data_IF_007068861624
#
_entry.id   IF_007068861624
#
_cell.length_a   1.000
_cell.length_b   1.000
_cell.length_c   1.000
_cell.angle_alpha   90.00
_cell.angle_beta   90.00
_cell.angle_gamma   90.00
#
_symmetry.space_group_name_H-M   'P 1'
#
loop_
_entity.id
_entity.type
_entity.pdbx_description
1 polymer ?
#
# COMPACT_ATOMS: atom_id res chain seq x y z
N UNK A 1 27.06 -7.19 -9.56
CA UNK A 1 28.64 -6.64 -9.59
C UNK A 1 28.17 -5.49 -9.53
N UNK A 2 28.39 -4.74 -8.86
CA UNK A 2 27.69 -2.72 -8.89
C UNK A 2 28.20 -2.13 -9.56
N UNK A 3 29.52 -2.04 -10.07
CA UNK A 3 30.28 -1.71 -11.24
C UNK A 3 29.32 -2.01 -12.51
N UNK A 4 29.04 -3.06 -13.05
CA UNK A 4 28.19 -3.33 -14.00
C UNK A 4 27.08 -2.88 -13.98
N UNK A 5 26.79 -2.31 -13.15
CA UNK A 5 24.99 -1.45 -13.07
C UNK A 5 25.42 -0.53 -13.31
N UNK A 6 26.59 0.28 -12.38
CA UNK A 6 26.71 1.76 -12.84
C UNK A 6 27.04 2.12 -14.09
N UNK A 7 27.27 1.19 -15.00
CA UNK A 7 28.04 0.66 -16.28
C UNK A 7 26.98 1.01 -17.63
N UNK A 8 25.60 0.26 -16.52
CA UNK A 8 24.52 -0.05 -17.48
C UNK A 8 23.16 1.09 -17.00
N UNK A 9 23.39 1.70 -16.13
CA UNK A 9 22.88 3.16 -15.87
C UNK A 9 23.30 4.27 -17.15
N UNK A 10 24.65 4.01 -17.11
CA UNK A 10 24.89 4.96 -17.72
C UNK A 10 24.50 5.25 -19.36
N UNK A 11 24.82 3.73 -20.17
CA UNK A 11 24.28 3.47 -21.50
C UNK A 11 22.88 3.51 -21.26
N UNK A 12 22.21 3.60 -20.03
CA UNK A 12 21.03 3.65 -20.44
C UNK A 12 20.37 5.15 -20.73
N UNK A 13 21.00 6.02 -20.11
CA UNK A 13 20.82 7.62 -19.86
C UNK A 13 20.94 8.07 -21.14
N UNK A 14 20.02 8.79 -21.84
CA UNK A 14 20.05 9.41 -22.93
C UNK A 14 20.66 11.16 -22.92
N UNK A 15 21.51 11.29 -23.92
CA UNK A 15 22.46 12.66 -23.79
C UNK A 15 23.66 12.15 -22.60
N UNK A 16 23.81 11.25 -22.30
CA UNK A 16 24.51 11.22 -20.96
C UNK A 16 24.38 12.21 -19.87
N UNK A 17 22.79 12.54 -19.74
CA UNK A 17 21.82 13.04 -19.10
C UNK A 17 21.40 11.96 -17.71
N UNK A 18 22.42 11.74 -16.76
CA UNK A 18 21.88 11.23 -15.80
C UNK A 18 20.60 11.13 -14.80
N UNK A 19 19.96 10.23 -14.79
CA UNK A 19 18.33 10.61 -14.37
C UNK A 19 19.09 11.41 -12.18
N UNK A 20 18.16 11.98 -12.31
CA UNK A 20 18.72 12.77 -10.23
C UNK A 20 17.83 11.99 -9.82
N UNK A 21 17.09 10.86 -9.85
CA UNK A 21 16.26 9.87 -8.79
C UNK A 21 15.77 8.86 -9.51
N UNK A 22 16.41 7.45 -9.08
CA UNK A 22 16.40 6.10 -9.29
C UNK A 22 15.10 5.87 -8.24
N UNK A 23 14.26 5.01 -8.99
CA UNK A 23 13.09 4.19 -8.08
C UNK A 23 13.20 2.78 -8.32
N UNK A 24 13.03 2.12 -7.06
CA UNK A 24 13.18 0.69 -6.59
C UNK A 24 12.23 -0.03 -5.89
N UNK A 25 11.42 -0.73 -6.40
CA UNK A 25 10.11 -1.69 -6.02
C UNK A 25 10.68 -2.94 -5.09
N UNK A 26 11.99 -3.60 -5.99
CA UNK A 26 12.04 -4.72 -5.04
C UNK A 26 13.22 -4.94 -4.27
N UNK A 27 12.72 -5.39 -2.57
CA UNK A 27 13.80 -4.94 -1.77
C UNK A 27 15.59 -5.87 -2.29
N UNK A 28 15.52 -6.76 -3.17
CA UNK A 28 16.35 -7.75 -3.50
C UNK A 28 17.62 -7.06 -4.16
N UNK A 29 17.15 -5.82 -4.69
CA UNK A 29 17.93 -4.55 -6.17
C UNK A 29 18.22 -3.83 -5.44
N UNK A 30 17.69 -3.67 -3.98
CA UNK A 30 17.87 -1.95 -3.21
C UNK A 30 19.34 -1.51 -3.17
N UNK A 31 19.96 -2.95 -2.79
CA UNK A 31 21.16 -2.35 -1.81
C UNK A 31 22.48 -2.55 -2.94
N UNK A 32 22.11 -3.29 -3.99
CA UNK A 32 23.12 -3.12 -5.34
C UNK A 32 22.84 -1.64 -5.94
N UNK A 33 21.81 -1.73 -6.42
CA UNK A 33 21.32 -0.36 -6.96
C UNK A 33 21.80 0.79 -6.44
N UNK A 34 21.55 0.99 -4.61
CA UNK A 34 21.97 2.28 -4.09
C UNK A 34 23.41 2.46 -4.16
N UNK A 35 24.27 1.18 -4.18
CA UNK A 35 25.52 1.40 -4.07
C UNK A 35 25.80 1.83 -5.76
N UNK A 36 25.45 1.30 -6.71
CA UNK A 36 25.63 1.99 -7.91
C UNK A 36 25.55 3.08 -8.44
N UNK A 37 24.30 3.71 -7.70
CA UNK A 37 23.65 4.65 -8.29
C UNK A 37 24.61 5.86 -7.21
N UNK A 38 24.77 5.57 -6.00
CA UNK A 38 25.71 6.38 -5.48
C UNK A 38 27.18 6.94 -5.89
N UNK A 39 27.90 6.05 -6.68
CA UNK A 39 29.14 6.14 -7.64
C UNK A 39 28.70 7.16 -8.80
N UNK A 40 27.54 7.68 -9.05
CA UNK A 40 27.00 8.46 -10.10
C UNK A 40 25.93 9.69 -9.90
N UNK A 41 26.39 9.86 -8.19
CA UNK A 41 25.39 11.25 -7.65
C UNK A 41 24.46 10.74 -7.90
N UNK A 42 23.63 9.40 -8.29
CA UNK A 42 22.21 9.71 -7.81
C UNK A 42 21.54 9.18 -7.13
N UNK A 43 20.39 9.71 -6.64
CA UNK A 43 19.83 9.61 -5.54
C UNK A 43 18.78 7.93 -6.14
N UNK A 44 18.84 7.72 -5.08
CA UNK A 44 17.51 6.19 -4.84
C UNK A 44 17.04 6.49 -4.05
N UNK A 45 15.49 5.73 -4.46
CA UNK A 45 14.35 5.67 -3.69
C UNK A 45 13.30 4.64 -3.40
N UNK A 46 13.67 4.06 -2.70
CA UNK A 46 12.58 2.41 -2.00
C UNK A 46 11.26 3.15 -2.22
N UNK A 47 10.38 2.48 -3.21
CA UNK A 47 9.51 2.68 -3.43
C UNK A 47 8.26 1.51 -4.03
N UNK A 48 7.52 1.21 -3.59
CA UNK A 48 6.38 0.12 -4.57
C UNK A 48 5.64 1.04 -5.14
N UNK A 49 5.25 2.40 -5.33
CA UNK A 49 5.03 3.42 -6.96
C UNK A 49 5.45 3.41 -7.77
N UNK A 50 6.03 2.17 -8.52
CA UNK A 50 6.63 2.31 -9.51
C UNK A 50 5.90 1.61 -10.97
N UNK A 51 4.64 2.52 -11.16
CA UNK A 51 3.75 2.18 -12.19
C UNK A 51 3.86 2.07 -13.59
N UNK A 52 4.69 2.84 -14.16
CA UNK A 52 5.40 2.62 -15.02
C UNK A 52 6.18 1.26 -15.54
N UNK A 53 7.09 1.02 -14.60
CA UNK A 53 7.66 0.22 -14.71
C UNK A 53 6.74 -1.31 -14.40
N UNK A 54 6.13 -1.38 -13.73
CA UNK A 54 4.95 -2.74 -13.30
C UNK A 54 4.51 -2.53 -14.69
N UNK A 55 3.51 -1.88 -15.52
CA UNK A 55 2.95 -2.05 -16.62
C UNK A 55 4.30 -2.95 -17.81
N UNK A 56 5.49 -2.28 -17.75
CA UNK A 56 6.49 -2.34 -18.57
C UNK A 56 7.28 -4.04 -18.36
N UNK A 57 7.05 -4.25 -17.20
CA UNK A 57 7.50 -6.04 -16.69
C UNK A 57 6.18 -6.77 -16.56
N UNK A 58 5.06 -6.28 -16.92
CA UNK A 58 3.61 -7.53 -17.37
C UNK A 58 3.56 -7.26 -18.65
N UNK A 59 3.85 -6.63 -19.28
CA UNK A 59 3.68 -6.35 -21.13
C UNK A 59 4.91 -7.24 -21.54
N UNK A 60 6.07 -7.48 -20.93
CA UNK A 60 7.25 -8.18 -21.00
C UNK A 60 7.18 -9.77 -21.11
N UNK A 61 6.48 -9.74 -19.36
CA UNK A 61 6.18 -11.15 -19.21
C UNK A 61 4.84 -12.08 -20.56
N UNK A 62 4.31 -11.23 -21.21
CA UNK A 62 3.21 -12.03 -21.95
C UNK A 62 4.11 -12.69 -23.33
N UNK A 63 5.52 -12.12 -23.06
CA UNK A 63 6.07 -12.84 -24.17
C UNK A 63 6.74 -14.06 -23.72
N UNK A 64 7.52 -14.11 -22.65
CA UNK A 64 7.58 -15.13 -22.07
C UNK A 64 6.94 -16.25 -21.77
N UNK A 65 6.98 -17.68 -22.00
CA UNK A 65 6.43 -19.30 -21.80
C UNK A 65 6.96 -19.69 -20.78
N UNK A 66 6.72 -18.86 -19.75
CA UNK A 66 7.00 -19.61 -18.41
C UNK A 66 5.50 -19.02 -17.24
N UNK A 67 5.28 -19.97 -16.96
CA UNK A 67 3.77 -19.98 -16.30
C UNK A 67 4.26 -19.41 -14.92
N UNK A 68 5.33 -19.88 -14.24
CA UNK A 68 5.75 -19.55 -12.89
C UNK A 68 6.63 -18.12 -12.82
N UNK A 69 6.41 -17.21 -13.79
CA UNK A 69 6.74 -16.08 -14.08
C UNK A 69 6.19 -14.92 -13.15
N UNK A 70 6.34 -14.59 -12.21
CA UNK A 70 5.46 -13.52 -11.75
C UNK A 70 6.30 -12.17 -11.50
N UNK A 71 6.72 -11.09 -12.35
CA UNK A 71 7.06 -10.17 -13.20
C UNK A 71 6.83 -8.81 -11.72
N UNK A 72 6.18 -9.33 -10.97
CA UNK A 72 5.95 -8.18 -10.08
C UNK A 72 5.45 -8.74 -8.81
N UNK A 73 6.31 -9.82 -8.32
CA UNK A 73 6.75 -10.67 -7.06
C UNK A 73 7.13 -9.99 -6.01
N UNK A 74 6.83 -9.92 -4.79
CA UNK A 74 7.91 -9.54 -3.82
C UNK A 74 7.67 -10.04 -2.55
N UNK A 75 8.61 -10.60 -2.50
CA UNK A 75 8.64 -11.78 -0.78
C UNK A 75 8.20 -11.23 -0.02
N UNK A 76 7.39 -11.76 0.52
CA UNK A 76 6.42 -11.52 1.70
C UNK A 76 6.46 -12.70 2.83
N UNK A 77 7.52 -11.27 3.82
CA UNK A 77 8.18 -12.29 5.05
C UNK A 77 6.69 -12.37 6.26
N UNK A 78 6.90 -13.12 7.00
CA UNK A 78 6.33 -13.38 8.20
C UNK A 78 5.76 -12.06 8.80
N UNK A 79 4.22 -11.72 8.72
CA UNK A 79 3.80 -10.62 9.34
C UNK A 79 4.33 -10.16 10.78
N UNK A 80 4.65 -9.15 11.25
CA UNK A 80 5.20 -8.52 12.99
C UNK A 80 3.86 -7.97 13.66
N UNK A 81 3.87 -8.53 14.91
CA UNK A 81 2.94 -7.48 15.62
C UNK A 81 3.19 -6.22 15.78
N UNK A 82 1.90 -5.37 15.62
CA UNK A 82 2.31 -3.51 15.70
C UNK A 82 2.75 -3.67 17.62
N UNK A 83 3.19 -2.79 17.97
CA UNK A 83 3.42 -2.43 19.34
C UNK A 83 1.99 -2.04 19.97
N UNK A 84 1.59 -2.92 21.86
CA UNK A 84 0.93 -2.64 21.92
C UNK A 84 0.38 -1.10 21.95
N UNK A 85 1.19 -0.43 22.38
CA UNK A 85 0.67 0.88 22.40
C UNK A 85 -0.33 2.22 21.33
N UNK A 86 -0.18 0.85 20.54
CA UNK A 86 -0.27 1.46 19.06
C UNK A 86 -1.80 1.00 18.42
N UNK A 87 -1.96 0.02 19.63
CA UNK A 87 -3.30 -0.95 19.32
C UNK A 87 -4.65 0.22 19.68
N UNK A 88 -5.08 -0.51 17.93
CA UNK A 88 -6.77 0.76 18.19
C UNK A 88 -7.52 -0.63 19.61
N UNK A 89 -8.49 0.59 19.91
CA UNK A 89 -9.54 -0.27 20.62
C UNK A 89 -10.55 -0.97 20.39
N UNK A 90 -10.65 -0.63 19.02
CA UNK A 90 -11.72 -1.42 17.96
C UNK A 90 -11.73 -1.32 16.71
N UNK A 91 -12.09 -2.02 16.10
CA UNK A 91 -12.34 -2.08 14.46
C UNK A 91 -13.24 -2.60 13.46
N UNK A 92 -13.60 -2.15 12.38
CA UNK A 92 -14.54 -2.43 11.65
C UNK A 92 -14.37 -2.64 10.32
N UNK A 93 -14.90 -3.45 9.57
CA UNK A 93 -15.12 -3.77 8.33
C UNK A 93 -16.37 -2.39 7.69
N UNK A 94 -16.17 -1.40 6.65
CA UNK A 94 -16.85 -0.11 5.88
C UNK A 94 -16.89 -0.70 4.73
N UNK A 95 -17.48 -0.26 3.78
CA UNK A 95 -18.32 0.05 2.73
C UNK A 95 -18.57 1.30 2.55
N UNK A 96 -17.81 1.88 1.63
CA UNK A 96 -17.91 3.76 1.12
C UNK A 96 -18.24 3.87 -0.24
N UNK A 97 -19.19 4.48 -1.09
CA UNK A 97 -19.35 4.59 -2.86
C UNK A 97 -18.11 5.33 -3.11
N UNK A 98 -17.71 5.34 -4.16
CA UNK A 98 -16.17 5.81 -4.58
C UNK A 98 -16.70 7.42 -4.54
N UNK A 99 -17.85 8.10 -4.89
CA UNK A 99 -18.00 9.65 -4.64
C UNK A 99 -18.24 9.85 -3.01
N UNK A 100 -18.50 9.06 -2.29
CA UNK A 100 -18.72 9.51 -0.93
C UNK A 100 -16.83 9.45 -0.47
N UNK A 101 -16.09 8.91 -1.05
CA UNK A 101 -14.72 8.42 -0.43
C UNK A 101 -14.39 9.82 -1.00
N UNK A 102 -14.68 10.52 -1.97
CA UNK A 102 -14.15 11.97 -2.69
C UNK A 102 -14.17 12.81 -2.07
N UNK A 103 -15.69 13.01 -1.93
CA UNK A 103 -16.41 14.00 -1.58
C UNK A 103 -16.38 13.83 -0.05
N UNK A 104 -16.63 13.11 0.85
CA UNK A 104 -16.40 12.82 2.62
C UNK A 104 -14.44 13.13 3.14
N UNK A 105 -13.43 13.24 2.29
CA UNK A 105 -12.67 12.98 2.43
C UNK A 105 -11.69 13.78 2.10
N UNK A 106 -11.77 14.30 0.70
CA UNK A 106 -10.65 15.42 0.13
C UNK A 106 -10.85 17.14 0.56
N UNK A 107 -12.15 16.86 0.79
CA UNK A 107 -12.32 19.09 1.34
C UNK A 107 -12.02 18.96 3.10
N UNK A 108 -12.25 17.97 3.91
CA UNK A 108 -12.10 17.62 5.38
C UNK A 108 -10.66 17.95 5.80
N UNK A 109 -10.71 18.82 7.20
CA UNK A 109 -9.75 19.02 7.44
C UNK A 109 -8.90 17.65 8.95
N UNK A 110 -8.35 16.69 7.60
CA UNK A 110 -8.19 15.80 8.51
C UNK A 110 -6.70 15.58 8.58
N UNK A 111 -5.75 15.49 9.92
CA UNK A 111 -4.56 15.64 9.95
C UNK A 111 -3.77 15.44 9.03
N UNK A 112 -4.02 13.88 8.96
CA UNK A 112 -3.10 12.69 7.56
C UNK A 112 -4.49 12.79 6.47
N UNK A 113 -3.74 13.27 5.18
CA UNK A 113 -4.86 12.57 4.46
C UNK A 113 -3.30 11.92 2.92
N UNK A 114 -3.78 10.88 2.90
CA UNK A 114 -3.01 10.15 1.97
C UNK A 114 -3.55 9.47 1.24
N UNK A 115 -4.12 9.89 0.02
CA UNK A 115 -5.61 9.88 -1.39
C UNK A 115 -4.54 10.38 -2.60
N UNK A 116 -3.76 9.56 -2.84
CA UNK A 116 -2.57 10.26 -4.23
C UNK A 116 -3.80 10.19 -5.40
N UNK A 117 -3.63 11.22 -6.41
CA UNK A 117 -3.97 11.70 -7.77
C UNK A 117 -4.58 10.24 -8.10
N UNK A 118 -3.42 9.28 -8.44
CA UNK A 118 -3.52 8.10 -9.30
C UNK A 118 -4.20 6.84 -8.74
N UNK A 119 -4.62 6.94 -7.62
CA UNK A 119 -5.37 5.69 -6.50
C UNK A 119 -6.76 6.15 -6.72
N UNK A 120 -7.52 7.51 -6.99
CA UNK A 120 -8.57 8.35 -6.69
C UNK A 120 -9.33 7.28 -7.86
N UNK A 121 -10.57 7.16 -7.71
CA UNK A 121 -11.83 6.22 -8.51
C UNK A 121 -12.03 6.83 -9.75
N UNK A 122 -12.17 7.85 -10.12
CA UNK A 122 -11.86 8.59 -11.42
C UNK A 122 -10.81 7.82 -12.56
N UNK A 123 -9.49 7.82 -11.70
CA UNK A 123 -8.31 7.04 -12.89
C UNK A 123 -8.43 5.93 -13.15
N UNK A 124 -9.22 5.01 -12.09
CA UNK A 124 -10.27 3.50 -12.46
C UNK A 124 -11.06 3.09 -13.35
N UNK A 125 -11.64 3.98 -13.39
CA UNK A 125 -13.42 4.38 -14.33
C UNK A 125 -14.27 3.76 -13.52
N UNK A 126 -13.94 3.79 -12.27
CA UNK A 126 -14.74 3.29 -11.38
C UNK A 126 -16.56 4.81 -11.12
N UNK A 127 -17.21 4.52 -11.21
CA UNK A 127 -18.57 4.87 -11.19
C UNK A 127 -18.72 5.51 -9.72
N UNK A 128 -19.26 6.71 -9.41
CA UNK A 128 -19.70 6.82 -8.47
C UNK A 128 -20.49 6.06 -7.43
N UNK A 129 -20.91 5.15 -7.57
CA UNK A 129 -21.72 4.63 -6.82
C UNK A 129 -21.04 3.02 -6.65
N UNK A 130 -19.24 2.87 -7.22
CA UNK A 130 -18.96 1.68 -6.92
C UNK A 130 -18.80 1.67 -5.26
N UNK A 131 -19.18 0.90 -4.94
CA UNK A 131 -18.51 0.27 -3.50
C UNK A 131 -16.79 -0.20 -3.32
N UNK A 132 -16.52 0.77 -2.65
CA UNK A 132 -15.19 0.62 -2.25
C UNK A 132 -15.05 0.17 -0.60
N UNK A 133 -14.34 -0.54 -0.16
CA UNK A 133 -14.13 -1.28 0.54
C UNK A 133 -13.00 -0.92 1.53
N UNK A 134 -13.17 -0.76 2.75
CA UNK A 134 -12.51 -0.36 3.49
C UNK A 134 -12.29 -1.01 5.24
N UNK A 135 -11.25 -0.41 5.94
CA UNK A 135 -11.28 -0.88 7.52
C UNK A 135 -11.02 0.66 8.29
N UNK A 136 -12.00 0.44 9.24
CA UNK A 136 -12.33 1.90 10.10
C UNK A 136 -11.48 1.13 11.79
N UNK A 137 -10.09 2.05 11.91
CA UNK A 137 -9.91 1.40 13.35
C UNK A 137 -10.36 2.79 14.48
N UNK A 138 -10.87 2.33 15.56
CA UNK A 138 -11.22 3.21 17.08
C UNK A 138 -9.73 3.43 17.81
N UNK A 139 -8.63 4.50 17.81
CA UNK A 139 -7.67 4.49 18.22
C UNK A 139 -7.90 4.86 19.47
N UNK A 140 -9.14 5.66 19.60
CA UNK A 140 -9.28 6.23 21.22
C UNK A 140 -8.29 6.96 21.36
N UNK A 141 -7.67 7.49 22.57
CA UNK A 141 -6.64 8.26 22.80
C UNK A 141 -5.25 8.27 22.19
N UNK A 142 -4.83 6.82 21.42
CA UNK A 142 -4.23 6.20 20.46
C UNK A 142 -4.59 6.92 19.07
N UNK A 143 -5.16 7.08 18.71
CA UNK A 143 -5.23 7.15 17.16
C UNK A 143 -4.86 8.21 16.74
N UNK A 144 -4.15 9.40 16.97
CA UNK A 144 -3.24 10.53 16.53
C UNK A 144 -1.64 9.38 16.37
N UNK A 145 -1.53 9.20 17.52
CA UNK A 145 -0.23 7.91 17.70
C UNK A 145 0.26 7.11 16.54
N UNK A 146 -1.28 6.12 16.27
CA UNK A 146 -1.17 5.32 15.73
C UNK A 146 -0.80 5.82 13.80
N UNK A 147 -2.03 6.56 13.78
CA UNK A 147 -2.58 7.45 12.46
C UNK A 147 -0.85 8.18 11.70
N UNK A 148 -0.20 8.48 12.94
CA UNK A 148 1.38 9.13 12.21
C UNK A 148 2.25 7.99 12.53
N UNK A 149 1.55 7.01 13.10
CA UNK A 149 3.09 5.53 12.51
C UNK A 149 2.81 4.96 11.75
N UNK A 150 1.55 4.83 11.18
CA UNK A 150 0.94 4.66 9.58
C UNK A 150 1.47 5.14 8.78
N UNK A 151 1.54 6.40 8.95
CA UNK A 151 1.64 7.26 7.98
C UNK A 151 3.45 7.35 7.53
N UNK A 152 4.53 7.12 8.48
CA UNK A 152 5.56 6.89 8.77
C UNK A 152 6.25 5.45 7.98
N UNK A 153 5.44 4.61 8.26
CA UNK A 153 5.49 3.65 7.78
C UNK A 153 5.34 3.51 5.97
N UNK A 154 5.17 4.21 5.22
CA UNK A 154 4.36 3.98 3.91
C UNK A 154 3.67 2.89 3.21
N UNK A 155 2.24 3.05 3.64
CA UNK A 155 1.39 2.06 3.93
C UNK A 155 1.09 2.03 2.30
N UNK A 156 0.89 0.31 2.13
CA UNK A 156 0.71 -0.11 0.60
C UNK A 156 -0.67 -0.56 0.39
N UNK A 157 -1.10 -1.82 1.54
CA UNK A 157 -2.31 -2.53 1.32
C UNK A 157 -2.71 -2.84 2.74
N UNK A 158 -3.90 -3.01 2.88
CA UNK A 158 -4.56 -3.68 4.16
C UNK A 158 -4.82 -4.85 3.50
N UNK A 159 -4.45 -6.17 4.08
CA UNK A 159 -4.70 -7.29 3.38
C UNK A 159 -4.99 -8.46 4.91
N UNK A 160 -6.11 -9.33 4.36
CA UNK A 160 -6.50 -10.14 5.37
C UNK A 160 -5.84 -11.63 5.55
N UNK A 161 -5.22 -11.55 6.45
CA UNK A 161 -4.22 -13.04 6.65
C UNK A 161 -5.11 -14.29 7.58
N UNK A 162 -5.48 -15.22 6.65
CA UNK A 162 -5.65 -16.47 6.47
C UNK A 162 -7.66 -16.60 7.61
N UNK A 163 -7.51 -17.66 7.94
CA UNK A 163 -8.24 -18.60 8.99
C UNK A 163 -7.74 -19.39 9.51
N UNK A 164 -7.77 -18.72 11.22
CA UNK A 164 -7.02 -19.43 12.68
C UNK A 164 -6.15 -19.12 12.89
N UNK A 165 -5.51 -17.82 13.89
CA UNK A 165 -6.49 -16.84 13.64
C UNK A 165 -6.15 -15.93 12.46
N UNK A 166 -7.51 -15.50 12.40
CA UNK A 166 -7.58 -14.63 11.26
C UNK A 166 -6.95 -13.13 11.60
N UNK A 167 -6.64 -12.38 10.65
CA UNK A 167 -6.30 -10.67 10.94
C UNK A 167 -5.97 -9.90 9.80
N UNK A 168 -5.90 -8.91 10.09
CA UNK A 168 -5.86 -7.43 8.69
C UNK A 168 -4.02 -7.49 8.84
N UNK A 169 -3.46 -7.78 7.98
CA UNK A 169 -1.89 -7.52 7.48
C UNK A 169 -2.15 -6.08 7.13
N UNK A 170 -1.34 -4.64 7.45
CA UNK A 170 -0.81 -3.64 6.65
C UNK A 170 0.65 -4.24 5.97
N UNK A 171 0.61 -3.79 4.89
CA UNK A 171 2.22 -4.36 4.11
C UNK A 171 2.15 -2.66 3.85
N UNK A 172 3.84 -2.41 4.21
CA UNK A 172 4.16 -0.95 3.85
C UNK A 172 5.39 -1.07 3.45
N UNK A 173 5.93 0.26 3.11
CA UNK A 173 7.42 0.14 2.30
C UNK A 173 7.69 -0.75 1.12
N UNK A 174 8.96 -1.32 1.12
CA UNK A 174 9.36 -2.51 -0.10
C UNK A 174 8.33 -3.73 0.25
N UNK A 175 8.57 -4.04 1.45
CA UNK A 175 8.19 -5.84 2.01
C UNK A 175 7.87 -5.99 3.50
N UNK A 176 7.97 -4.83 3.97
CA UNK A 176 7.61 -5.18 5.83
C UNK A 176 6.12 -5.38 5.63
N UNK A 177 5.38 -6.17 6.69
CA UNK A 177 4.10 -6.87 7.30
C UNK A 177 4.20 -6.13 8.26
N UNK A 178 2.44 -5.98 8.57
CA UNK A 178 2.22 -5.58 10.11
C UNK A 178 0.88 -6.20 10.16
N UNK A 179 0.98 -7.61 11.66
CA UNK A 179 -0.51 -7.90 11.92
C UNK A 179 -0.83 -6.01 12.79
N UNK A 180 -2.10 -6.09 12.29
CA UNK A 180 -2.60 -4.65 12.81
C UNK A 180 -3.69 -5.05 13.88
N UNK A 181 -4.69 -6.35 13.57
CA UNK A 181 -5.58 -6.62 14.08
C UNK A 181 -5.66 -8.24 13.92
N UNK A 182 -5.81 -9.31 15.26
CA UNK A 182 -6.41 -10.55 15.09
C UNK A 182 -8.01 -10.95 15.70
N UNK A 183 -8.19 -12.17 15.10
CA UNK A 183 -10.12 -12.50 15.37
C UNK A 183 -10.12 -13.61 14.89
N UNK A 184 -10.52 -14.78 15.90
CA UNK A 184 -11.19 -16.00 15.68
C UNK A 184 -12.63 -15.81 15.33
N UNK A 185 -13.47 -14.84 15.46
CA UNK A 185 -14.64 -14.99 15.30
C UNK A 185 -15.40 -15.64 13.61
N UNK A 186 -16.12 -16.01 13.55
CA UNK A 186 -16.28 -17.25 12.75
C UNK A 186 -17.17 -16.11 11.50
N UNK A 187 -17.84 -14.69 12.02
CA UNK A 187 -18.73 -13.75 11.11
C UNK A 187 -17.37 -12.83 10.49
N UNK A 188 -16.57 -12.44 11.61
CA UNK A 188 -15.43 -11.80 10.81
C UNK A 188 -14.71 -12.27 10.47
N UNK A 189 -14.46 -13.47 10.54
CA UNK A 189 -13.39 -14.10 8.73
C UNK A 189 -14.79 -13.90 8.04
N UNK A 190 -15.61 -14.17 7.69
CA UNK A 190 -16.77 -14.06 7.01
C UNK A 190 -16.46 -12.67 6.20
N UNK A 191 -16.85 -11.61 6.86
CA UNK A 191 -16.36 -10.01 6.52
C UNK A 191 -15.19 -10.10 5.69
N UNK A 192 -13.67 -10.32 6.60
CA UNK A 192 -12.87 -10.45 5.82
C UNK A 192 -12.92 -11.53 4.62
N UNK A 193 -13.33 -12.42 4.32
CA UNK A 193 -13.32 -12.82 3.08
C UNK A 193 -14.20 -11.74 1.92
N UNK A 194 -15.31 -10.99 2.68
CA UNK A 194 -16.24 -10.43 1.67
C UNK A 194 -15.42 -8.95 1.41
N UNK A 195 -14.54 -8.36 2.15
CA UNK A 195 -13.50 -7.51 2.10
C UNK A 195 -12.46 -7.63 0.72
N UNK A 196 -12.02 -8.60 0.84
CA UNK A 196 -10.87 -9.19 -0.16
C UNK A 196 -11.84 -9.42 -1.54
N UNK A 197 -12.80 -9.91 -1.38
CA UNK A 197 -13.45 -10.09 -2.73
C UNK A 197 -13.99 -9.10 -3.62
N UNK A 198 -14.67 -8.32 -2.57
CA UNK A 198 -14.54 -6.85 -3.39
C UNK A 198 -13.38 -5.42 -3.38
N UNK A 199 -12.23 -5.91 -3.00
CA UNK A 199 -11.07 -5.25 -3.31
C UNK A 199 -10.81 -6.17 -4.48
N UNK A 200 -10.87 -7.20 -4.79
CA UNK A 200 -10.48 -7.89 -6.12
C UNK A 200 -11.42 -6.94 -7.30
N UNK A 201 -12.72 -7.13 -6.97
CA UNK A 201 -13.62 -6.23 -7.51
C UNK A 201 -13.37 -5.09 -8.14
N UNK A 202 -12.52 -4.11 -7.34
CA UNK A 202 -12.45 -2.92 -7.53
C UNK A 202 -10.94 -2.23 -7.82
N UNK A 203 -10.29 -3.13 -8.31
CA UNK A 203 -8.71 -3.12 -8.74
C UNK A 203 -7.45 -3.14 -7.39
N UNK A 204 -7.82 -4.09 -6.50
CA UNK A 204 -7.35 -3.80 -5.52
C UNK A 204 -7.40 -2.48 -4.31
N UNK A 205 -7.98 -1.48 -4.90
CA UNK A 205 -8.56 -0.40 -4.30
C UNK A 205 -9.35 -0.56 -2.87
N UNK A 206 -8.96 0.18 -1.78
CA UNK A 206 -9.79 0.02 -0.47
C UNK A 206 -8.85 0.98 0.04
N UNK A 207 -9.99 1.65 1.18
CA UNK A 207 -9.40 2.33 2.24
C UNK A 207 -9.01 2.08 3.64
N UNK A 208 -7.84 2.61 4.32
CA UNK A 208 -7.81 2.66 5.86
C UNK A 208 -8.52 3.96 6.58
N UNK A 209 -8.91 4.00 7.28
CA UNK A 209 -9.69 5.22 8.03
C UNK A 209 -9.02 5.21 9.57
N UNK A 210 -8.65 5.69 10.43
CA UNK A 210 -8.37 5.89 12.17
C UNK A 210 -9.01 7.22 12.31
N UNK A 211 -10.10 6.94 13.85
CA UNK A 211 -10.90 7.88 14.26
C UNK A 211 -10.61 7.57 15.76
N UNK A 212 -10.38 8.85 16.58
CA UNK A 212 -10.65 8.79 17.78
C UNK A 212 -11.92 7.84 17.99
N UNK A 213 -13.21 7.99 18.18
CA UNK A 213 -13.94 7.46 18.19
C UNK A 213 -15.22 7.33 17.26
N UNK A 214 -16.47 6.79 17.32
CA UNK A 214 -17.47 6.54 16.45
C UNK A 214 -18.35 7.76 15.81
N UNK A 215 -18.06 8.90 16.44
CA UNK A 215 -19.32 10.15 16.49
C UNK A 215 -19.08 10.43 14.97
N UNK A 216 -18.07 9.72 13.85
CA UNK A 216 -18.48 10.37 12.56
C UNK A 216 -17.65 11.57 12.65
N UNK A 217 -17.27 12.58 13.69
CA UNK A 217 -17.21 14.44 13.38
C UNK A 217 -15.61 14.40 13.62
N UNK A 218 -14.66 14.01 13.89
CA UNK A 218 -13.52 13.78 13.80
C UNK A 218 -12.84 12.37 13.16
N UNK A 219 -11.60 12.84 12.66
CA UNK A 219 -10.36 11.94 11.89
C UNK A 219 -9.28 12.47 12.13
N UNK A 220 -8.33 10.90 12.46
CA UNK A 220 -7.28 11.01 12.53
C UNK A 220 -6.09 10.82 11.88
N UNK A 221 -6.36 10.17 10.67
CA UNK A 221 -6.35 9.98 9.26
C UNK A 221 -6.88 8.94 8.27
N UNK A 222 -6.47 9.27 7.09
CA UNK A 222 -7.13 8.24 6.06
C UNK A 222 -6.10 7.94 4.73
N UNK A 223 -5.98 6.78 4.64
CA UNK A 223 -4.60 6.30 3.34
C UNK A 223 -6.10 5.40 2.00
N UNK A 224 -6.14 6.04 1.14
CA UNK A 224 -6.49 5.46 -0.37
C UNK A 224 -5.34 4.39 -0.38
N UNK A 225 -5.51 3.00 -0.67
CA UNK A 225 -4.53 2.29 -0.92
C UNK A 225 -5.08 1.13 -2.34
N UNK A 226 -3.84 0.54 -2.81
CA UNK A 226 -4.24 -0.94 -3.36
C UNK A 226 -3.03 -1.81 -3.08
N UNK A 227 -4.13 -2.86 -3.06
CA UNK A 227 -3.07 -4.28 -3.26
C UNK A 227 -2.56 -4.32 -4.97
N UNK A 228 -1.33 -4.95 -4.93
CA UNK A 228 -0.21 -5.18 -6.31
C UNK A 228 -1.17 -6.18 -6.80
#
# INVERSE_FOLDING_TARGET
NAEWIAEQIKLAATDSNLPKLIQVFRPQSWGLIQIAAQKLGIEVVATRRTIALKKLLQQQAQNYHNPNYQPLAIESPPPQPISDYLMGEKWQFVTLTAGQLVADFADRPIPIVSMPDYLLPPHWRLGANVAIPGVIIYGGKQSMRLARWIADTEPVSLNYLGDDPGGLVLDVGLADRWVMVTFNDAEVSQAARLYEARKRLVHGLHFLLVTPDDSGITYSGIWLLQSS
#
